data_IF_994750494339
#
_entry.id   IF_994750494339
#
_cell.length_a   1.000
_cell.length_b   1.000
_cell.length_c   1.000
_cell.angle_alpha   90.00
_cell.angle_beta   90.00
_cell.angle_gamma   90.00
#
_symmetry.space_group_name_H-M   'P 1'
#
loop_
_entity.id
_entity.type
_entity.pdbx_description
1 polymer ?
#
# COMPACT_ATOMS: atom_id res chain seq x y z
N UNK A 1 8.49 14.26 -5.27
CA UNK A 1 8.30 12.97 -4.48
C UNK A 1 9.03 11.49 -6.03
N UNK A 2 9.09 10.82 -4.99
CA UNK A 2 9.47 9.37 -6.41
C UNK A 2 8.27 7.99 -5.30
N UNK A 3 8.45 7.79 -6.78
CA UNK A 3 7.45 6.66 -6.36
C UNK A 3 7.90 5.34 -6.01
N UNK A 4 7.42 4.43 -4.94
CA UNK A 4 8.34 3.63 -4.30
C UNK A 4 7.17 2.30 -3.70
N UNK A 5 7.26 1.34 -4.19
CA UNK A 5 6.95 0.24 -4.51
C UNK A 5 7.79 -0.76 -3.25
N UNK A 6 7.12 -1.62 -2.16
CA UNK A 6 6.99 -2.34 -1.65
C UNK A 6 6.54 -3.83 -1.68
N UNK A 7 7.03 -5.03 -1.73
CA UNK A 7 6.93 -5.52 -2.04
C UNK A 7 7.28 -6.94 -0.31
N UNK A 8 6.91 -7.50 0.64
CA UNK A 8 6.45 -8.18 1.50
C UNK A 8 6.27 -9.25 2.00
N UNK A 9 6.92 -10.08 3.37
CA UNK A 9 6.02 -11.37 3.45
C UNK A 9 6.10 -10.81 5.02
N UNK A 10 4.72 -10.94 5.59
CA UNK A 10 5.08 -11.20 6.79
C UNK A 10 4.54 -12.71 7.70
N UNK A 11 5.49 -12.93 8.61
CA UNK A 11 4.88 -14.08 9.26
C UNK A 11 3.48 -14.15 9.83
N UNK A 12 2.64 -15.47 10.05
CA UNK A 12 1.69 -15.51 10.19
C UNK A 12 1.77 -15.57 11.93
N UNK A 13 0.75 -15.14 12.56
CA UNK A 13 0.82 -14.90 13.80
C UNK A 13 -0.50 -15.08 14.38
N UNK A 14 -1.09 -15.73 15.65
CA UNK A 14 -2.95 -15.36 16.29
C UNK A 14 -2.30 -14.05 17.03
N UNK A 15 -3.21 -12.95 16.84
CA UNK A 15 -3.80 -12.68 15.68
C UNK A 15 -3.37 -12.28 14.40
N UNK A 16 -4.20 -12.85 13.62
CA UNK A 16 -3.13 -12.09 11.90
C UNK A 16 -2.86 -10.63 11.77
N UNK A 17 -1.45 -10.69 11.10
CA UNK A 17 -1.31 -9.21 11.34
C UNK A 17 -1.72 -8.84 9.91
N UNK A 18 -1.73 -9.05 9.43
CA UNK A 18 -2.26 -8.37 7.48
C UNK A 18 -2.70 -7.43 7.60
N UNK A 19 -4.33 -7.39 7.85
CA UNK A 19 -5.10 -6.61 8.16
C UNK A 19 -4.67 -5.44 8.94
N UNK A 20 -4.21 -5.09 10.03
CA UNK A 20 -3.88 -4.10 10.90
C UNK A 20 -2.44 -3.62 10.13
N UNK A 21 -1.89 -4.66 9.49
CA UNK A 21 -0.61 -4.05 9.00
C UNK A 21 -0.65 -2.84 7.85
N UNK A 22 -1.88 -3.35 6.98
CA UNK A 22 -2.33 -2.61 6.23
C UNK A 22 -2.88 -1.46 6.32
N UNK A 23 -3.72 -1.06 7.13
CA UNK A 23 -4.37 -0.31 8.13
C UNK A 23 -2.95 0.72 8.87
N UNK A 24 -1.97 0.51 8.81
CA UNK A 24 -0.94 0.71 9.85
C UNK A 24 -0.14 1.69 8.37
N UNK A 25 0.04 0.83 7.51
CA UNK A 25 0.79 1.01 6.51
C UNK A 25 -0.32 2.38 5.96
N UNK A 26 -1.54 2.24 5.46
CA UNK A 26 -2.21 3.25 4.74
C UNK A 26 -2.15 4.61 5.72
N UNK A 27 -2.20 4.88 6.85
CA UNK A 27 -1.83 5.78 7.59
C UNK A 27 -0.49 6.47 7.35
N UNK A 28 0.70 5.92 7.03
CA UNK A 28 2.25 6.00 6.99
C UNK A 28 2.45 6.28 5.07
N UNK A 29 1.34 6.50 4.48
CA UNK A 29 1.02 7.19 2.99
C UNK A 29 1.30 6.04 2.17
N UNK A 30 1.24 4.62 2.65
CA UNK A 30 1.23 3.35 1.71
C UNK A 30 0.12 3.17 1.10
N UNK A 31 -0.45 2.86 -0.22
CA UNK A 31 -1.86 2.16 -0.68
C UNK A 31 -1.58 0.96 -1.60
N UNK A 32 -2.96 -0.23 -1.50
CA UNK A 32 -2.64 -0.87 -2.70
C UNK A 32 -3.38 -0.95 -3.75
N UNK A 33 -4.08 0.03 -3.88
CA UNK A 33 -4.90 1.00 -5.31
C UNK A 33 -3.40 1.80 -6.11
N UNK A 34 -3.36 1.50 -7.39
CA UNK A 34 -2.55 1.77 -8.30
C UNK A 34 -2.53 2.19 -9.10
N UNK A 35 -2.67 3.86 -9.18
CA UNK A 35 -3.01 3.79 -10.83
C UNK A 35 -2.44 4.19 -11.89
N UNK A 36 -2.15 3.03 -12.95
CA UNK A 36 -1.56 3.01 -13.73
C UNK A 36 -1.95 4.26 -14.99
N UNK A 37 -1.82 4.38 -16.66
CA UNK A 37 -2.40 4.96 -17.70
C UNK A 37 -3.85 5.18 -17.89
N UNK A 38 -4.47 4.39 -17.80
CA UNK A 38 -6.31 4.15 -17.76
C UNK A 38 -6.96 3.46 -16.63
N UNK A 39 -6.53 2.71 -15.68
CA UNK A 39 -6.89 2.08 -15.13
C UNK A 39 -6.52 2.12 -13.62
N UNK A 40 -7.26 1.94 -12.50
CA UNK A 40 -6.91 1.60 -11.49
C UNK A 40 -7.02 0.29 -11.08
N UNK A 41 -5.48 -0.44 -10.04
CA UNK A 41 -5.02 -1.55 -9.99
C UNK A 41 -5.68 -1.86 -8.83
N UNK A 42 -5.70 -2.91 -7.93
CA UNK A 42 -5.41 -3.68 -7.05
C UNK A 42 -4.19 -4.10 -6.83
N UNK A 43 -3.48 -4.01 -6.32
CA UNK A 43 -1.76 -4.36 -5.94
C UNK A 43 -1.96 -5.90 -5.45
N UNK A 44 -1.23 -6.48 -5.37
CA UNK A 44 -0.84 -7.94 -4.69
C UNK A 44 -0.97 -7.48 -3.34
N UNK A 45 -1.57 -8.32 -2.45
CA UNK A 45 -1.75 -8.33 -0.90
C UNK A 45 -0.95 -8.18 -0.40
N UNK A 46 0.50 -8.61 -1.15
CA UNK A 46 2.05 -8.33 -0.41
C UNK A 46 2.79 -7.09 -0.84
N UNK A 47 1.83 -6.56 -1.75
CA UNK A 47 2.96 -5.20 -2.71
C UNK A 47 1.87 -3.80 -2.28
N UNK A 48 2.76 -3.03 -1.69
CA UNK A 48 2.30 -1.48 -1.22
C UNK A 48 2.86 -0.33 -2.42
N UNK A 49 2.31 0.84 -2.73
CA UNK A 49 3.47 2.05 -3.27
C UNK A 49 3.01 2.98 -2.20
N UNK A 50 3.88 4.11 -2.33
CA UNK A 50 3.50 5.40 -2.04
C UNK A 50 4.90 6.11 -2.42
N UNK A 51 4.21 7.64 -2.44
CA UNK A 51 5.41 8.89 -2.81
C UNK A 51 6.01 9.04 -1.66
N UNK A 52 7.47 8.81 -1.86
CA UNK A 52 8.68 9.43 -0.78
C UNK A 52 9.42 10.32 -1.45
N UNK A 53 10.00 10.92 -0.23
CA UNK A 53 11.19 12.36 -0.78
C UNK A 53 12.76 10.54 -1.24
N UNK A 54 12.90 9.68 -0.59
CA UNK A 54 14.22 8.95 -0.73
C UNK A 54 13.43 7.43 -0.18
N UNK A 55 14.40 6.52 -0.82
CA UNK A 55 14.03 5.29 -0.18
C UNK A 55 14.07 4.93 1.27
N UNK A 56 14.98 5.84 2.00
CA UNK A 56 14.95 5.44 3.37
C UNK A 56 14.23 6.47 4.06
N UNK A 57 13.31 7.11 3.52
CA UNK A 57 11.89 7.49 4.29
C UNK A 57 10.72 6.43 3.84
N UNK A 58 10.80 5.95 2.86
CA UNK A 58 9.74 4.83 2.42
C UNK A 58 10.04 3.56 3.37
N UNK A 59 11.58 3.06 3.83
CA UNK A 59 11.71 2.30 5.07
C UNK A 59 11.53 2.81 6.56
N UNK A 60 11.59 3.70 6.44
CA UNK A 60 11.32 4.17 7.72
C UNK A 60 9.60 4.16 8.20
N UNK A 61 8.86 4.71 7.10
CA UNK A 61 7.37 4.86 7.31
C UNK A 61 7.11 3.02 7.27
N UNK A 62 7.22 2.16 6.51
CA UNK A 62 7.09 0.83 6.26
C UNK A 62 7.61 0.36 7.90
N UNK A 63 8.57 1.24 8.47
CA UNK A 63 9.02 0.47 9.98
C UNK A 63 7.84 0.91 11.31
N UNK A 64 7.45 2.38 10.71
CA UNK A 64 6.60 2.72 11.86
C UNK A 64 4.96 2.03 11.67
N UNK A 65 4.47 1.48 9.99
CA UNK A 65 3.71 0.87 10.16
C UNK A 65 3.68 -0.64 11.06
N UNK A 66 4.96 -1.25 10.78
CA UNK A 66 5.02 -2.43 11.40
C UNK A 66 4.88 -2.24 12.88
N UNK A 67 5.53 -1.34 13.51
CA UNK A 67 5.26 -0.52 14.93
C UNK A 67 4.34 -0.52 15.51
N UNK A 68 3.53 -0.34 14.77
CA UNK A 68 1.88 0.72 14.92
C UNK A 68 1.00 -0.77 14.89
N UNK A 69 1.17 -1.38 13.92
CA UNK A 69 0.40 -2.55 13.57
C UNK A 69 0.32 -3.69 15.11
N UNK A 70 1.96 -4.02 15.43
CA UNK A 70 2.22 -4.25 16.63
C UNK A 70 1.93 -4.01 17.86
N UNK A 71 2.00 -2.71 18.03
CA UNK A 71 1.15 -2.22 18.93
C UNK A 71 -0.44 -2.13 19.15
N UNK A 72 -1.20 -2.54 18.00
CA UNK A 72 -2.33 -2.61 17.89
C UNK A 72 -2.94 -4.22 17.99
N UNK A 73 -2.17 -4.67 17.90
CA UNK A 73 -2.44 -6.49 17.62
C UNK A 73 -2.10 -6.97 19.39
N UNK A 74 -0.97 -6.15 20.05
CA UNK A 74 -0.41 -6.48 21.53
C UNK A 74 0.40 -8.07 21.11
N UNK A 75 1.10 -7.83 19.73
CA UNK A 75 2.02 -9.31 19.39
C UNK A 75 2.72 -8.45 18.20
N UNK A 76 4.09 -9.11 18.20
CA UNK A 76 5.17 -8.40 17.81
C UNK A 76 4.50 -9.31 16.23
N UNK A 77 4.78 -8.03 15.02
CA UNK A 77 4.69 -8.16 13.75
C UNK A 77 6.09 -8.53 12.98
N UNK A 78 6.52 -9.80 12.78
CA UNK A 78 7.52 -10.11 11.98
C UNK A 78 7.54 -10.05 10.88
N UNK A 79 8.23 -9.10 9.75
CA UNK A 79 8.74 -9.50 8.47
C UNK A 79 9.41 -10.12 8.00
N UNK A 80 9.60 -11.03 7.43
CA UNK A 80 10.15 -12.07 6.90
C UNK A 80 11.14 -11.75 5.94
N UNK A 81 10.84 -11.40 5.16
CA UNK A 81 11.26 -10.35 3.70
C UNK A 81 10.74 -8.77 3.19
N UNK A 82 11.45 -8.38 2.45
CA UNK A 82 10.97 -7.05 2.09
C UNK A 82 11.86 -7.16 0.62
N UNK A 83 11.37 -5.75 -0.09
CA UNK A 83 12.02 -5.35 -1.30
C UNK A 83 11.49 -4.29 -1.56
N UNK A 84 12.25 -2.98 -1.54
CA UNK A 84 12.10 -1.75 -1.94
C UNK A 84 12.46 -1.32 -3.01
N UNK A 85 11.79 -0.66 -3.89
CA UNK A 85 12.50 0.18 -5.18
C UNK A 85 11.84 1.15 -5.61
N UNK A 86 12.52 1.89 -6.40
CA UNK A 86 11.72 3.34 -7.21
C UNK A 86 11.25 2.83 -7.98
N UNK A 87 10.21 3.39 -8.65
CA UNK A 87 8.94 2.82 -9.50
C UNK A 87 9.14 3.77 -11.04
N UNK A 88 10.15 3.34 -11.73
CA UNK A 88 10.55 3.63 -12.99
C UNK A 88 9.66 3.51 -14.71
N UNK A 89 9.47 2.21 -14.34
CA UNK A 89 8.58 1.46 -15.25
C UNK A 89 8.04 0.44 -14.76
N UNK A 90 6.72 -0.14 -14.96
CA UNK A 90 5.82 -0.94 -14.72
C UNK A 90 4.95 -1.73 -15.51
N UNK A 91 4.97 -3.08 -15.46
CA UNK A 91 3.35 -3.75 -15.23
C UNK A 91 2.75 -4.62 -14.26
N UNK A 92 1.42 -4.72 -14.67
CA UNK A 92 0.76 -4.56 -13.59
C UNK A 92 -0.37 -5.73 -14.13
N UNK A 93 -0.51 -7.12 -13.40
CA UNK A 93 -1.96 -7.86 -13.90
C UNK A 93 -2.47 -7.86 -12.41
N UNK A 94 -4.02 -7.63 -12.70
CA UNK A 94 -4.67 -7.58 -11.66
C UNK A 94 -5.89 -7.78 -11.65
N UNK A 95 -6.60 -8.93 -11.16
CA UNK A 95 -8.09 -9.11 -11.14
C UNK A 95 -9.01 -8.31 -10.80
N UNK A 96 -8.49 -7.26 -9.92
CA UNK A 96 -9.40 -6.33 -10.09
C UNK A 96 -8.50 -5.26 -10.63
N UNK A 97 -9.16 -4.58 -11.72
CA UNK A 97 -9.13 -3.19 -11.79
C UNK A 97 -9.88 -2.70 -12.79
N UNK A 98 -9.96 -1.27 -12.70
CA UNK A 98 -11.04 -0.48 -13.74
C UNK A 98 -10.77 0.90 -13.94
N UNK A 99 -11.43 1.43 -14.60
CA UNK A 99 -11.34 3.08 -14.82
C UNK A 99 -11.77 3.70 -13.58
N UNK A 100 -10.40 4.47 -13.06
CA UNK A 100 -11.48 6.10 -12.02
C UNK A 100 -12.56 6.37 -11.95
N UNK A 101 -13.14 6.52 -11.42
CA UNK A 101 -14.55 7.17 -11.40
C UNK A 101 -14.19 8.94 -10.95
N UNK A 102 -14.56 9.19 -11.91
CA UNK A 102 -14.60 11.08 -11.45
C UNK A 102 -15.14 11.37 -10.37
N UNK A 103 -15.48 10.78 -9.20
CA UNK A 103 -16.16 11.24 -8.16
C UNK A 103 -15.21 11.34 -7.62
N UNK A 104 -14.10 10.47 -7.28
CA UNK A 104 -12.91 9.57 -6.44
C UNK A 104 -11.76 10.28 -6.88
N UNK A 105 -11.35 11.51 -7.32
CA UNK A 105 -10.88 12.14 -7.47
C UNK A 105 -9.39 13.15 -6.65
N UNK A 106 -8.63 13.27 -6.72
CA UNK A 106 -7.97 14.01 -5.82
C UNK A 106 -6.72 15.19 -6.40
N UNK A 107 -5.96 15.71 -5.99
CA UNK A 107 -5.18 16.87 -6.66
C UNK A 107 -3.68 16.13 -7.24
N UNK A 108 -3.69 14.60 -6.80
CA UNK A 108 -2.48 13.94 -7.01
C UNK A 108 -3.07 12.86 -7.49
N UNK A 109 -2.35 12.08 -8.24
CA UNK A 109 -2.47 10.22 -8.39
C UNK A 109 -2.64 9.37 -6.81
N UNK A 110 -1.68 9.65 -5.90
CA UNK A 110 -1.58 8.88 -5.24
C UNK A 110 -3.08 9.27 -4.37
N UNK A 111 -3.48 11.07 -4.40
CA UNK A 111 -4.66 10.94 -3.19
C UNK A 111 -6.07 10.39 -4.08
N UNK A 112 -5.75 10.05 -5.40
CA UNK A 112 -7.36 9.71 -6.26
C UNK A 112 -7.24 8.00 -5.72
N UNK A 113 -6.13 7.23 -6.03
CA UNK A 113 -6.05 6.25 -5.37
C UNK A 113 -6.45 6.16 -3.99
N UNK A 114 -6.31 7.19 -2.94
CA UNK A 114 -6.08 6.63 -1.77
C UNK A 114 -8.08 7.18 -1.59
N UNK A 115 -8.57 8.17 -2.19
CA UNK A 115 -10.23 8.37 -2.77
C UNK A 115 -10.96 7.02 -3.42
N UNK A 116 -10.39 6.03 -3.67
CA UNK A 116 -10.65 5.04 -4.49
C UNK A 116 -10.92 3.93 -3.41
N UNK A 117 -9.38 3.85 -2.59
CA UNK A 117 -9.60 2.78 -1.31
C UNK A 117 -10.10 3.15 -1.06
N UNK A 118 -10.46 4.20 -0.24
CA UNK A 118 -11.54 4.41 0.83
C UNK A 118 -13.13 4.10 1.05
N UNK A 119 -13.34 4.44 -0.44
CA UNK A 119 -14.63 4.76 -0.74
C UNK A 119 -15.32 3.90 -1.78
N UNK A 120 -14.80 3.20 -2.35
CA UNK A 120 -14.61 2.65 -3.58
C UNK A 120 -15.24 0.94 -3.33
N UNK A 121 -16.57 0.54 -2.78
CA UNK A 121 -16.15 -0.77 -2.86
C UNK A 121 -15.79 -1.84 -3.30
N UNK A 122 -15.07 -1.66 -4.98
CA UNK A 122 -14.41 -2.57 -6.08
C UNK A 122 -13.09 -2.59 -5.30
N UNK A 123 -12.35 -1.67 -4.46
CA UNK A 123 -11.29 -1.60 -3.70
C UNK A 123 -11.23 -2.04 -2.51
N UNK A 124 -12.47 -2.38 -1.76
CA UNK A 124 -12.27 -2.87 -0.31
C UNK A 124 -11.89 -3.75 0.14
N UNK A 125 -10.85 -3.58 1.57
CA UNK A 125 -10.23 -4.82 1.75
C UNK A 125 -11.16 -5.72 3.03
#
# INVERSE_FOLDING_TARGET
MTSYLVTYDLKETTPKPHRAFIQAAEKEGFLYVFQGTRDLFRLPNTTLWGEFASCDLATKAFDRAKAAAARSLGVTVYVEKNFFTSLDDWSVTSDRSKAPEARWTGYSKLETCRQHQLNDPYFAY
#
